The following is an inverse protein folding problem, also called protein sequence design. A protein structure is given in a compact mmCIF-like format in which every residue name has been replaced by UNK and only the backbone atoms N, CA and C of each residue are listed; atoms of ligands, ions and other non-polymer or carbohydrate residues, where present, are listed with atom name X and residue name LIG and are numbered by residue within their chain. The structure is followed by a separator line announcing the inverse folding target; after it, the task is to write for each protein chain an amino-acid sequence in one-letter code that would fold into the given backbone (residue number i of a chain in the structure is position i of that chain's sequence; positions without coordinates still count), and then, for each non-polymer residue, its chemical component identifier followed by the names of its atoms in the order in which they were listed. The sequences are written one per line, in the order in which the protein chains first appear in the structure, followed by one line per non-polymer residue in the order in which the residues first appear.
data_IF_942770643272
#
_entry.id   IF_942770643272
#
_cell.length_a   1.000
_cell.length_b   1.000
_cell.length_c   1.000
_cell.angle_alpha   90.00
_cell.angle_beta   90.00
_cell.angle_gamma   90.00
#
_symmetry.space_group_name_H-M   'P 1'
#
loop_
_entity.id
_entity.type
_entity.pdbx_description
1 polymer ?
#
# COMPACT_ATOMS: atom_id res chain seq x y z
N UNK A 1 -1.94 -17.21 -7.84
CA UNK A 1 -2.17 -16.23 -5.84
C UNK A 1 -1.73 -15.33 -6.07
N UNK A 2 -2.62 -14.62 -5.39
CA UNK A 2 -1.97 -13.46 -5.33
C UNK A 2 -0.74 -12.88 -4.44
N UNK A 3 0.47 -12.31 -4.92
CA UNK A 3 1.80 -12.54 -4.14
C UNK A 3 1.90 -10.95 -3.48
N UNK A 4 2.03 -11.18 -2.25
CA UNK A 4 2.36 -10.28 -1.25
C UNK A 4 3.58 -10.02 -1.32
N UNK A 5 3.76 -8.57 -1.42
CA UNK A 5 5.31 -8.24 -0.87
C UNK A 5 5.64 -7.13 0.48
N UNK A 6 6.10 -7.24 1.41
CA UNK A 6 6.50 -6.82 2.36
C UNK A 6 7.20 -5.17 2.06
N UNK A 7 6.36 -4.57 2.29
CA UNK A 7 7.07 -2.68 1.96
C UNK A 7 6.89 -1.95 3.63
N UNK A 8 7.85 -0.90 3.19
CA UNK A 8 8.50 -0.18 4.60
C UNK A 8 7.04 1.64 4.35
N UNK A 9 6.53 1.34 5.51
CA UNK A 9 6.09 2.77 5.25
C UNK A 9 7.32 4.02 4.83
N UNK A 10 7.30 4.68 4.15
CA UNK A 10 8.45 5.84 4.48
C UNK A 10 8.22 6.90 4.47
N UNK A 11 6.92 7.38 4.51
CA UNK A 11 6.33 8.84 4.76
C UNK A 11 4.88 8.18 4.85
N UNK A 12 4.03 9.25 5.85
CA UNK A 12 2.68 9.33 6.55
C UNK A 12 2.30 10.72 6.73
N UNK A 13 1.32 11.16 5.61
CA UNK A 13 1.07 12.75 5.38
C UNK A 13 -0.06 12.97 6.43
N UNK A 14 -0.83 13.57 7.32
CA UNK A 14 -2.41 14.14 7.91
C UNK A 14 -3.15 15.15 6.54
N UNK A 15 -3.84 14.41 5.59
CA UNK A 15 -4.54 15.38 4.72
C UNK A 15 -5.60 16.04 5.68
N UNK A 16 -6.12 15.25 6.49
CA UNK A 16 -7.80 15.84 7.41
C UNK A 16 -7.56 15.23 8.50
N UNK A 17 -8.72 15.44 9.27
CA UNK A 17 -8.82 14.98 10.64
C UNK A 17 -9.04 13.26 10.28
N UNK A 18 -9.72 12.81 9.40
CA UNK A 18 -10.18 11.73 8.88
C UNK A 18 -9.28 11.00 7.82
N UNK A 19 -8.35 11.56 7.38
CA UNK A 19 -7.64 11.19 5.82
C UNK A 19 -6.44 11.22 6.54
N UNK A 20 -5.77 9.82 5.77
CA UNK A 20 -4.10 10.38 5.82
C UNK A 20 -3.89 9.54 4.20
N UNK A 21 -2.32 9.99 4.09
CA UNK A 21 -1.80 9.68 2.89
C UNK A 21 -0.66 8.65 3.25
N UNK A 22 -0.64 7.62 2.72
CA UNK A 22 0.80 6.70 3.34
C UNK A 22 1.17 6.25 1.78
N UNK A 23 2.90 6.56 1.86
CA UNK A 23 4.09 6.53 0.99
C UNK A 23 4.61 5.07 1.42
N UNK A 24 5.15 4.30 0.87
CA UNK A 24 5.89 3.38 0.74
C UNK A 24 7.03 3.54 -0.04
N UNK A 25 8.14 2.49 0.73
CA UNK A 25 9.26 2.74 0.15
C UNK A 25 9.13 1.33 -0.78
N UNK A 26 9.81 1.54 -2.18
CA UNK A 26 9.65 0.19 -3.10
C UNK A 26 10.85 -0.12 -3.73
N UNK A 27 11.69 -1.05 -3.25
CA UNK A 27 13.01 -1.20 -3.60
C UNK A 27 12.86 -1.63 -5.00
N UNK A 28 14.25 -1.29 -5.17
CA UNK A 28 14.55 -1.33 -7.21
C UNK A 28 14.14 -2.04 -7.51
N UNK A 29 14.35 -3.84 -7.19
CA UNK A 29 14.39 -4.94 -7.64
C UNK A 29 12.75 -5.23 -7.55
N UNK A 30 11.86 -4.35 -7.24
CA UNK A 30 10.03 -4.61 -7.23
C UNK A 30 9.75 -3.39 -7.73
N UNK A 31 10.02 -2.49 -8.25
CA UNK A 31 9.95 -0.99 -9.11
C UNK A 31 8.87 -1.16 -10.28
N UNK A 32 9.18 -2.46 -10.95
CA UNK A 32 8.29 -2.86 -11.95
C UNK A 32 6.89 -3.56 -11.59
N UNK A 33 6.83 -4.55 -10.62
CA UNK A 33 5.88 -4.91 -10.16
C UNK A 33 4.81 -3.70 -9.48
N UNK A 34 5.03 -2.71 -8.97
CA UNK A 34 4.66 -1.93 -8.55
C UNK A 34 4.39 -0.42 -9.55
N UNK A 35 4.51 -0.88 -10.77
CA UNK A 35 4.54 0.08 -11.98
C UNK A 35 2.74 0.10 -12.01
N UNK A 36 2.04 0.82 -12.40
CA UNK A 36 0.55 0.70 -12.15
C UNK A 36 -0.16 1.67 -13.57
N UNK A 37 -1.30 1.56 -13.95
CA UNK A 37 -2.11 2.12 -14.79
C UNK A 37 -2.84 2.67 -13.74
N UNK A 38 -3.27 3.99 -14.63
CA UNK A 38 -4.60 4.72 -13.76
C UNK A 38 -6.37 3.57 -13.77
N UNK A 39 -6.95 3.76 -12.45
CA UNK A 39 -8.15 2.53 -12.13
C UNK A 39 -7.32 1.31 -11.67
N UNK A 40 -5.59 0.84 -11.76
CA UNK A 40 -5.92 -0.20 -10.62
C UNK A 40 -5.52 0.16 -9.48
N UNK A 41 -5.47 -0.60 -8.34
CA UNK A 41 -5.62 -1.09 -7.22
C UNK A 41 -5.19 -2.09 -6.60
N UNK A 42 -4.40 -1.96 -5.51
CA UNK A 42 -3.76 -2.69 -4.32
C UNK A 42 -4.13 -3.36 -3.53
N UNK A 43 -4.27 -4.61 -2.87
CA UNK A 43 -4.84 -4.93 -1.58
C UNK A 43 -3.14 -4.67 -0.62
N UNK A 44 -3.86 -4.24 0.75
CA UNK A 44 -3.23 -4.12 1.51
C UNK A 44 -3.68 -5.20 2.91
N UNK A 45 -2.57 -5.91 3.23
CA UNK A 45 -2.80 -6.55 4.34
C UNK A 45 -1.92 -6.54 5.53
N UNK A 46 -2.48 -6.74 6.53
CA UNK A 46 -1.93 -6.18 8.07
C UNK A 46 -2.48 -6.97 9.13
N UNK A 47 -1.60 -7.20 9.98
CA UNK A 47 -2.20 -8.16 10.75
C UNK A 47 -2.76 -6.71 12.14
N UNK A 48 -3.69 -7.23 13.16
CA UNK A 48 -3.96 -6.02 13.86
C UNK A 48 -4.75 -7.28 14.55
N UNK A 49 -4.28 -7.03 16.11
CA UNK A 49 -4.78 -7.69 17.33
C UNK A 49 -4.63 -9.14 16.96
N UNK A 50 -3.41 -9.78 16.18
CA UNK A 50 -3.68 -11.20 15.57
C UNK A 50 -4.69 -11.53 14.60
N UNK A 51 -5.67 -10.52 14.02
CA UNK A 51 -6.41 -10.90 13.07
C UNK A 51 -5.82 -10.07 11.60
N UNK A 52 -5.21 -10.82 10.43
CA UNK A 52 -4.96 -10.86 9.13
C UNK A 52 -6.44 -9.73 8.82
N UNK A 53 -6.53 -8.45 8.48
CA UNK A 53 -7.05 -7.93 7.64
C UNK A 53 -6.80 -7.56 5.88
N UNK A 54 -7.74 -7.60 5.07
CA UNK A 54 -7.56 -7.66 3.80
C UNK A 54 -7.80 -6.23 3.48
N UNK A 55 -7.45 -5.12 2.82
CA UNK A 55 -8.59 -4.11 2.42
C UNK A 55 -7.77 -3.11 0.93
N UNK A 56 -8.66 -3.30 -0.21
CA UNK A 56 -8.30 -3.21 -1.52
C UNK A 56 -8.06 -1.17 -1.61
N UNK A 57 -7.35 -0.81 -1.56
CA UNK A 57 -6.69 0.66 -2.04
C UNK A 57 -6.36 0.77 -3.63
N UNK A 58 -6.97 2.12 -3.88
CA UNK A 58 -6.49 2.52 -5.34
C UNK A 58 -5.12 3.23 -5.08
N UNK A 59 -4.19 2.95 -5.97
CA UNK A 59 -3.26 4.26 -5.75
C UNK A 59 -3.33 5.47 -6.60
N UNK A 60 -2.46 6.28 -5.52
CA UNK A 60 -2.58 7.74 -5.90
C UNK A 60 -1.25 8.79 -6.18
N UNK A 61 -0.23 7.33 -6.60
CA UNK A 61 0.79 8.17 -6.40
C UNK A 61 1.26 9.12 -8.24
#
# INVERSE_FOLDING_TARGET
MAKFQKLTVSNIVKETSECVSIAFEIPEALSKDFAYIQGQYITLKINVGGEEIRRCYSLCS
#
